data_IF_245081573212
#
_entry.id   IF_245081573212
#
_cell.length_a   1.000
_cell.length_b   1.000
_cell.length_c   1.000
_cell.angle_alpha   90.00
_cell.angle_beta   90.00
_cell.angle_gamma   90.00
#
_symmetry.space_group_name_H-M   'P 1'
#
loop_
_entity.id
_entity.type
_entity.pdbx_description
1 polymer ?
#
# COMPACT_ATOMS: atom_id res chain seq x y z
N UNK A 1 -29.53 21.29 53.46
CA UNK A 1 -29.79 21.02 52.18
C UNK A 1 -29.87 21.83 51.16
N UNK A 2 -28.96 23.49 50.98
CA UNK A 2 -28.91 24.20 50.07
C UNK A 2 -27.22 23.38 49.50
N UNK A 3 -26.12 23.15 50.71
CA UNK A 3 -24.95 22.50 50.63
C UNK A 3 -25.17 21.51 49.54
N UNK A 4 -26.24 20.42 49.41
CA UNK A 4 -26.12 19.15 49.59
C UNK A 4 -26.48 19.20 47.25
N UNK A 5 -27.30 20.52 46.96
CA UNK A 5 -27.86 21.01 46.40
C UNK A 5 -26.58 21.48 45.41
N UNK A 6 -26.12 22.52 45.72
CA UNK A 6 -24.71 23.34 45.90
C UNK A 6 -23.48 22.34 44.40
N UNK A 7 -23.57 21.03 45.81
CA UNK A 7 -22.51 19.95 45.72
C UNK A 7 -23.04 18.81 43.95
N UNK A 8 -24.11 18.80 43.61
CA UNK A 8 -25.00 18.54 42.73
C UNK A 8 -24.05 18.87 41.54
N UNK A 9 -25.03 20.39 41.57
CA UNK A 9 -24.54 21.13 40.16
C UNK A 9 -22.88 21.19 40.02
N UNK A 10 -22.30 21.04 40.78
CA UNK A 10 -20.69 20.96 40.32
C UNK A 10 -20.62 19.78 39.93
N UNK A 11 -21.10 18.58 40.07
CA UNK A 11 -20.99 17.15 39.49
C UNK A 11 -21.70 17.40 37.99
N UNK A 12 -22.67 18.34 37.93
CA UNK A 12 -23.30 17.90 36.44
C UNK A 12 -22.77 18.72 35.76
N UNK A 13 -21.66 19.27 36.21
CA UNK A 13 -20.85 20.72 35.10
C UNK A 13 -19.84 20.07 34.63
N UNK A 14 -19.20 19.19 35.46
CA UNK A 14 -17.99 18.13 34.97
C UNK A 14 -18.38 17.30 33.78
N UNK A 15 -19.19 16.89 33.67
CA UNK A 15 -20.40 15.88 32.80
C UNK A 15 -20.54 16.29 31.19
N UNK A 16 -20.01 17.73 31.28
CA UNK A 16 -20.68 18.98 30.12
C UNK A 16 -19.10 18.75 28.89
N UNK A 17 -18.07 18.61 29.29
CA UNK A 17 -16.80 18.65 28.79
C UNK A 17 -15.77 17.81 28.15
N UNK A 18 -16.59 16.58 27.89
CA UNK A 18 -16.18 15.64 26.96
C UNK A 18 -16.56 16.41 25.19
N UNK A 19 -15.97 16.36 24.86
CA UNK A 19 -15.63 16.70 23.30
C UNK A 19 -15.09 16.06 22.50
N UNK A 20 -15.62 14.61 21.91
CA UNK A 20 -14.98 13.93 21.31
C UNK A 20 -14.19 14.36 20.09
N UNK A 21 -13.30 14.70 20.08
CA UNK A 21 -12.43 15.35 19.47
C UNK A 21 -11.86 13.78 18.29
N UNK A 22 -12.75 13.58 17.49
CA UNK A 22 -13.13 12.97 16.47
C UNK A 22 -12.04 13.83 15.26
N UNK A 23 -10.64 13.31 14.95
CA UNK A 23 -9.96 14.00 14.11
C UNK A 23 -10.91 13.16 12.78
N UNK A 24 -11.40 14.11 12.22
CA UNK A 24 -11.62 13.96 10.84
C UNK A 24 -10.46 13.59 9.59
N UNK A 25 -9.88 12.56 10.23
CA UNK A 25 -8.82 12.12 9.20
C UNK A 25 -9.44 12.04 7.62
N UNK A 26 -9.00 12.73 6.44
CA UNK A 26 -9.05 12.51 5.35
C UNK A 26 -9.25 11.41 4.71
N UNK A 27 -9.81 10.41 4.14
CA UNK A 27 -9.61 9.11 4.29
C UNK A 27 -8.53 9.22 2.81
N UNK A 28 -7.01 9.06 2.68
CA UNK A 28 -6.36 8.58 1.09
C UNK A 28 -6.16 7.34 0.82
N UNK A 29 -7.04 7.66 -0.40
CA UNK A 29 -7.36 6.46 -1.24
C UNK A 29 -6.36 6.68 -2.27
N UNK A 30 -5.86 5.29 -2.53
CA UNK A 30 -4.64 5.61 -3.97
C UNK A 30 -5.07 3.85 -4.08
N UNK A 31 -4.19 3.88 -5.86
CA UNK A 31 -4.55 2.75 -6.64
C UNK A 31 -3.15 1.92 -6.40
N UNK A 32 -3.42 0.55 -6.43
CA UNK A 32 -2.22 0.05 -6.73
C UNK A 32 -2.22 -0.66 -8.07
N UNK A 33 -1.47 -0.84 -8.48
CA UNK A 33 -1.48 -2.13 -9.89
C UNK A 33 -0.31 -2.95 -10.06
N UNK A 34 -0.31 -4.19 -10.09
CA UNK A 34 0.38 -5.19 -10.09
C UNK A 34 0.50 -6.09 -11.58
N UNK A 35 1.92 -6.50 -11.82
CA UNK A 35 2.07 -8.05 -12.67
C UNK A 35 2.39 -9.13 -11.77
N UNK A 36 1.19 -10.15 -11.87
CA UNK A 36 1.12 -11.23 -11.46
C UNK A 36 2.01 -12.92 -12.65
N UNK A 37 2.83 -13.14 -12.37
CA UNK A 37 3.02 -14.56 -13.16
C UNK A 37 3.05 -15.85 -12.67
N UNK A 38 2.95 -16.90 -13.48
CA UNK A 38 2.91 -18.33 -12.74
C UNK A 38 4.42 -18.50 -12.73
N UNK A 39 4.42 -20.08 -11.98
CA UNK A 39 5.85 -20.59 -11.94
C UNK A 39 6.38 -20.58 -13.68
N UNK A 40 5.96 -21.10 -14.94
CA UNK A 40 6.12 -20.97 -16.14
C UNK A 40 6.54 -19.51 -16.55
N UNK A 41 7.01 -18.49 -15.79
CA UNK A 41 6.80 -16.77 -16.42
C UNK A 41 5.70 -16.59 -16.94
N UNK A 42 4.43 -17.59 -17.72
CA UNK A 42 3.38 -17.00 -18.26
C UNK A 42 2.21 -15.81 -17.68
N UNK A 43 1.89 -14.78 -17.65
CA UNK A 43 0.89 -14.04 -16.97
C UNK A 43 -0.65 -14.49 -16.82
N UNK A 44 -0.46 -14.94 -15.37
CA UNK A 44 -2.16 -15.37 -14.63
C UNK A 44 -2.90 -14.52 -15.27
N UNK A 45 -4.19 -15.34 -15.96
CA UNK A 45 -5.07 -14.70 -15.99
C UNK A 45 -6.42 -15.41 -15.92
N UNK A 46 -7.52 -14.77 -15.84
CA UNK A 46 -8.64 -15.28 -15.40
C UNK A 46 -8.51 -15.78 -14.01
N UNK A 47 -8.30 -15.85 -13.44
CA UNK A 47 -8.20 -16.37 -12.16
C UNK A 47 -7.91 -14.87 -10.60
N UNK A 48 -8.41 -15.64 -9.89
CA UNK A 48 -8.38 -14.58 -8.66
C UNK A 48 -7.71 -14.80 -7.60
N UNK A 49 -7.80 -14.23 -6.27
CA UNK A 49 -6.42 -14.09 -5.88
C UNK A 49 -6.88 -13.19 -4.30
N UNK A 50 -6.41 -13.30 -3.24
CA UNK A 50 -6.40 -12.72 -1.92
C UNK A 50 -5.06 -12.13 -1.87
N UNK A 51 -5.14 -10.79 -1.80
CA UNK A 51 -4.25 -9.72 -1.82
C UNK A 51 -4.57 -9.14 -0.11
N UNK A 52 -3.49 -9.51 0.74
CA UNK A 52 -3.16 -8.55 2.08
C UNK A 52 -1.74 -7.96 1.54
N UNK A 53 -2.00 -6.63 1.92
CA UNK A 53 -1.25 -5.35 2.26
C UNK A 53 -0.62 -5.00 3.50
N UNK A 54 0.23 -4.66 3.42
CA UNK A 54 1.12 -3.88 4.82
C UNK A 54 2.07 -2.79 4.96
N UNK A 55 2.06 -2.04 5.58
CA UNK A 55 2.54 -0.86 5.08
C UNK A 55 3.67 -0.51 6.56
N UNK A 56 4.88 -0.10 6.53
CA UNK A 56 6.10 -0.79 7.57
C UNK A 56 6.97 0.59 7.58
N UNK A 57 7.33 0.96 8.69
CA UNK A 57 8.24 1.88 9.00
C UNK A 57 10.18 1.62 8.63
N UNK A 58 9.75 0.09 8.63
CA UNK A 58 11.73 -0.62 8.36
C UNK A 58 11.05 -1.98 7.36
N UNK A 59 12.33 -1.65 6.89
CA UNK A 59 12.47 -2.95 5.53
C UNK A 59 12.48 -4.32 5.97
N UNK A 60 12.60 -4.34 7.18
CA UNK A 60 12.27 -5.63 8.02
C UNK A 60 12.06 -6.16 9.38
N UNK A 61 11.37 -6.46 9.58
CA UNK A 61 10.65 -6.55 11.00
C UNK A 61 9.87 -5.48 11.25
N UNK A 62 9.67 -4.93 12.41
CA UNK A 62 8.54 -4.23 13.20
C UNK A 62 7.02 -4.40 13.07
N UNK A 63 6.27 -3.64 13.53
CA UNK A 63 4.82 -4.02 13.17
C UNK A 63 4.51 -3.09 12.15
N UNK A 64 3.04 -3.71 11.81
CA UNK A 64 2.69 -2.78 10.92
C UNK A 64 1.88 -1.17 11.17
N UNK A 65 1.98 -0.55 10.03
CA UNK A 65 1.12 0.68 10.99
C UNK A 65 0.27 0.42 9.85
N UNK A 66 -0.11 -0.02 9.25
CA UNK A 66 -1.49 -0.22 7.96
C UNK A 66 -1.73 -1.80 7.62
N UNK A 67 -2.68 -2.22 7.46
CA UNK A 67 -3.37 -3.36 6.90
C UNK A 67 -4.03 -3.05 6.12
N UNK A 68 -4.38 -3.73 4.76
CA UNK A 68 -5.62 -4.13 4.34
C UNK A 68 -5.72 -5.05 3.25
N UNK A 69 -6.74 -5.80 3.08
CA UNK A 69 -7.06 -6.85 2.98
C UNK A 69 -8.27 -6.94 1.82
N UNK A 70 -7.96 -7.63 0.69
CA UNK A 70 -8.99 -7.60 -0.89
C UNK A 70 -8.69 -9.37 -0.98
N UNK A 71 -9.68 -9.57 -0.73
CA UNK A 71 -10.41 -11.04 -1.18
C UNK A 71 -11.10 -10.62 -2.79
N UNK A 72 -10.79 -12.12 -3.50
CA UNK A 72 -10.56 -12.46 -4.69
C UNK A 72 -10.81 -11.47 -5.64
N UNK A 73 -9.47 -11.04 -5.65
CA UNK A 73 -9.17 -9.67 -6.77
C UNK A 73 -9.09 -10.45 -8.03
N UNK A 74 -9.70 -9.79 -9.33
CA UNK A 74 -9.94 -10.60 -10.54
C UNK A 74 -8.57 -10.37 -10.72
N UNK A 75 -7.88 -11.20 -11.67
CA UNK A 75 -6.67 -10.62 -12.49
C UNK A 75 -6.79 -11.15 -14.24
N UNK A 76 -6.72 -9.92 -15.19
CA UNK A 76 -7.07 -10.23 -16.08
C UNK A 76 -5.46 -10.08 -16.98
N UNK A 77 -4.70 -10.91 -17.75
CA UNK A 77 -3.50 -10.84 -18.41
C UNK A 77 -2.51 -10.32 -18.22
N UNK A 78 -2.23 -11.00 -16.43
CA UNK A 78 -1.67 -10.58 -15.84
C UNK A 78 -1.57 -9.35 -14.66
N UNK A 79 -2.38 -8.84 -14.97
CA UNK A 79 -2.63 -7.57 -14.71
C UNK A 79 -3.43 -7.42 -13.57
N UNK A 80 -3.16 -7.08 -11.75
CA UNK A 80 -4.40 -6.83 -10.90
C UNK A 80 -4.54 -5.37 -10.91
N UNK A 81 -5.47 -5.05 -10.19
CA UNK A 81 -5.63 -3.64 -9.94
C UNK A 81 -6.66 -3.09 -8.57
N UNK A 82 -6.53 -2.90 -7.08
CA UNK A 82 -7.11 -2.54 -6.27
C UNK A 82 -6.98 -1.22 -6.16
N UNK A 83 -7.83 -0.41 -5.02
CA UNK A 83 -8.15 0.68 -4.44
C UNK A 83 -7.69 0.44 -3.21
N UNK A 84 -6.27 1.05 -3.14
CA UNK A 84 -5.96 1.03 -1.11
C UNK A 84 -6.82 2.09 -0.20
N UNK A 85 -7.09 2.22 0.79
CA UNK A 85 -7.77 2.52 1.88
C UNK A 85 -8.92 3.18 1.43
N UNK A 86 -9.57 1.99 0.63
CA UNK A 86 -10.98 2.06 0.33
C UNK A 86 -11.66 1.03 1.16
N UNK A 87 -10.99 0.07 2.15
CA UNK A 87 -11.57 -1.24 2.97
C UNK A 87 -10.69 -0.50 4.23
N UNK A 88 -10.16 -0.15 4.26
CA UNK A 88 -9.40 0.29 5.47
C UNK A 88 -8.77 1.78 5.08
N UNK A 89 -9.44 2.46 5.52
CA UNK A 89 -8.83 4.06 5.45
C UNK A 89 -8.26 4.31 6.01
N UNK A 90 -7.11 5.13 5.86
CA UNK A 90 -5.54 5.48 6.67
C UNK A 90 -5.09 6.88 6.25
N UNK A 91 -4.79 7.55 7.46
CA UNK A 91 -4.73 9.03 6.95
C UNK A 91 -3.32 9.33 6.21
N UNK A 92 -3.07 10.17 5.53
CA UNK A 92 -1.60 10.31 4.85
C UNK A 92 -0.34 11.09 5.42
N UNK A 93 -1.02 11.32 7.27
CA UNK A 93 0.17 11.70 7.79
C UNK A 93 1.00 10.19 7.98
N UNK A 94 0.87 8.83 7.81
CA UNK A 94 1.70 7.68 7.66
C UNK A 94 2.00 7.65 6.57
N UNK A 95 1.86 8.47 5.45
CA UNK A 95 2.64 8.36 3.93
C UNK A 95 4.14 9.19 4.11
N UNK A 96 5.03 9.64 5.75
CA UNK A 96 6.00 9.92 6.03
C UNK A 96 7.19 9.09 6.36
N UNK A 97 8.31 9.62 6.55
CA UNK A 97 9.82 9.06 6.06
C UNK A 97 9.66 7.89 5.19
N UNK A 98 10.43 7.27 5.88
CA UNK A 98 10.46 6.06 5.44
C UNK A 98 9.80 4.90 5.72
N UNK A 99 8.94 4.44 4.52
CA UNK A 99 7.71 3.57 3.99
C UNK A 99 7.86 3.11 3.30
N UNK A 100 7.72 1.28 3.77
CA UNK A 100 7.69 0.21 2.92
C UNK A 100 6.55 -0.38 2.64
N UNK A 101 6.14 -1.23 1.90
CA UNK A 101 4.80 -1.64 1.69
C UNK A 101 5.30 -2.99 1.38
N UNK A 102 4.23 -3.99 1.99
CA UNK A 102 4.42 -6.00 2.04
C UNK A 102 3.55 -5.94 1.31
N UNK A 103 3.28 -7.03 0.47
CA UNK A 103 2.19 -7.90 -0.63
C UNK A 103 2.34 -9.23 -0.06
N UNK A 104 1.12 -9.98 0.22
CA UNK A 104 1.36 -11.28 0.36
C UNK A 104 0.20 -11.76 -0.63
N UNK A 105 0.16 -12.37 -1.56
CA UNK A 105 -0.58 -13.17 -2.66
C UNK A 105 -0.64 -14.63 -2.17
N UNK A 106 -2.63 -14.96 -1.54
CA UNK A 106 -2.35 -16.42 -1.35
C UNK A 106 -1.58 -16.37 -0.23
N UNK A 107 -1.52 -15.83 0.79
CA UNK A 107 -0.77 -15.87 1.77
C UNK A 107 0.98 -15.81 1.63
N UNK A 108 1.52 -16.12 0.23
CA UNK A 108 3.14 -16.05 0.18
C UNK A 108 3.35 -14.30 0.31
N UNK A 109 4.14 -14.29 1.41
CA UNK A 109 4.94 -12.42 1.06
C UNK A 109 5.90 -12.55 0.09
N UNK A 110 5.76 -11.16 -0.65
CA UNK A 110 6.57 -10.29 -1.21
C UNK A 110 7.33 -9.68 -0.28
N UNK A 111 9.05 -9.62 -1.04
CA UNK A 111 9.56 -8.59 -0.21
C UNK A 111 9.04 -7.36 -0.38
N UNK A 112 9.41 -6.60 0.79
CA UNK A 112 9.21 -5.15 1.23
C UNK A 112 9.23 -4.31 -0.08
N UNK A 113 8.91 -3.43 -0.30
CA UNK A 113 9.49 -2.15 -1.64
C UNK A 113 9.04 -0.69 -0.60
N UNK A 114 10.05 0.03 -1.05
CA UNK A 114 10.30 1.51 -0.39
C UNK A 114 9.47 1.48 -0.93
N UNK A 115 7.93 2.56 -0.63
CA UNK A 115 7.41 3.83 -1.10
C UNK A 115 8.02 4.98 -0.53
N UNK A 116 8.76 5.54 -2.64
CA UNK A 116 9.07 6.78 -2.58
C UNK A 116 7.93 7.62 -3.08
N UNK A 117 7.79 8.96 -2.37
CA UNK A 117 6.81 9.82 -2.63
C UNK A 117 7.18 10.99 -3.82
N UNK A 118 7.64 10.24 -4.34
CA UNK A 118 7.50 10.53 -6.57
C UNK A 118 7.11 9.63 -7.20
N UNK A 119 5.18 10.04 -7.16
CA UNK A 119 4.69 9.17 -7.85
C UNK A 119 4.61 7.66 -8.03
N UNK A 120 3.61 7.39 -7.22
CA UNK A 120 2.81 5.92 -6.93
C UNK A 120 2.13 5.25 -8.21
N UNK A 121 3.59 4.71 -8.82
CA UNK A 121 3.43 3.76 -10.07
C UNK A 121 4.48 2.96 -9.35
N UNK A 122 3.79 1.89 -8.52
CA UNK A 122 4.49 0.61 -7.81
C UNK A 122 4.08 -0.21 -9.04
N UNK A 123 4.96 -0.29 -10.15
CA UNK A 123 5.35 -1.09 -10.89
C UNK A 123 6.25 -2.69 -10.28
N UNK A 124 5.74 -3.80 -10.12
CA UNK A 124 6.11 -4.74 -9.71
C UNK A 124 6.44 -5.69 -10.89
N UNK A 125 7.63 -5.55 -10.66
CA UNK A 125 8.25 -6.13 -12.15
C UNK A 125 9.08 -7.56 -11.00
N UNK A 126 8.93 -8.54 -11.26
CA UNK A 126 9.08 -9.59 -10.91
C UNK A 126 9.36 -10.21 -12.39
N UNK A 127 10.09 -9.98 -13.23
CA UNK A 127 10.69 -10.71 -14.02
C UNK A 127 11.64 -11.22 -13.83
N UNK A 128 12.08 -12.71 -14.25
CA UNK A 128 13.44 -12.85 -14.07
C UNK A 128 14.43 -12.55 -15.54
N UNK A 129 14.92 -11.43 -15.06
CA UNK A 129 15.30 -10.64 -16.44
C UNK A 129 16.95 -11.59 -16.82
N UNK A 130 17.43 -12.39 -17.60
CA UNK A 130 18.15 -12.80 -17.66
C UNK A 130 18.49 -11.43 -19.03
N UNK A 131 19.60 -10.81 -18.83
CA UNK A 131 20.03 -9.56 -19.58
C UNK A 131 20.76 -9.75 -21.24
N UNK A 132 19.86 -9.56 -22.14
CA UNK A 132 20.07 -9.96 -23.31
C UNK A 132 19.76 -8.65 -23.82
N UNK A 133 20.73 -7.64 -23.34
CA UNK A 133 20.63 -6.76 -23.97
C UNK A 133 20.98 -6.26 -25.48
N UNK A 134 20.24 -6.90 -26.31
CA UNK A 134 20.04 -6.42 -27.75
C UNK A 134 19.43 -5.21 -27.81
N UNK A 135 20.43 -3.98 -27.79
CA UNK A 135 19.43 -2.52 -28.05
C UNK A 135 19.49 -2.49 -29.83
N UNK A 136 18.28 -2.35 -30.28
CA UNK A 136 18.02 -2.00 -31.59
C UNK A 136 17.35 -0.86 -31.84
N UNK A 137 18.17 0.59 -31.64
CA UNK A 137 17.83 1.62 -33.08
C UNK A 137 19.34 2.63 -33.51
N UNK A 138 19.11 2.85 -34.13
CA UNK A 138 20.35 3.34 -35.12
C UNK A 138 21.07 4.05 -34.45
N UNK A 139 22.64 4.28 -34.85
CA UNK A 139 23.69 5.38 -34.92
C UNK A 139 24.35 4.87 -35.85
N UNK A 140 24.83 5.68 -36.96
CA UNK A 140 26.42 4.97 -38.03
C UNK A 140 27.49 5.15 -36.95
N UNK A 141 27.96 4.06 -36.98
CA UNK A 141 29.64 3.99 -36.65
C UNK A 141 30.16 3.32 -38.59
N UNK A 142 30.18 4.15 -39.00
CA UNK A 142 31.41 4.08 -40.06
C UNK A 142 32.45 4.42 -39.13
N UNK A 143 33.44 3.57 -39.18
CA UNK A 143 34.87 3.15 -38.86
C UNK A 143 35.42 1.86 -39.97
N UNK A 144 35.75 1.76 -40.83
CA UNK A 144 36.39 0.88 -41.60
C UNK A 144 37.77 1.15 -41.31
N UNK A 145 38.70 0.32 -40.21
CA UNK A 145 40.01 0.69 -40.26
C UNK A 145 40.69 -0.66 -39.95
N UNK A 146 41.18 -1.76 -40.68
CA UNK A 146 42.09 -2.55 -40.91
C UNK A 146 41.44 -4.14 -40.55
#
# INVERSE_FOLDING_TARGET
>A
MKKQLMLLCISLINILWIIPTDSQAFPFITTYQGYLTNAAGSALDKESVTLEFGMYSQKTGGESIWTETHESVYISRGVLTVTLGEKTPFDGSILTGNLYLEIKVNEESRPREKITGGLISLRSEHSNIQFSRKRIWGSQFTDTVA
#
